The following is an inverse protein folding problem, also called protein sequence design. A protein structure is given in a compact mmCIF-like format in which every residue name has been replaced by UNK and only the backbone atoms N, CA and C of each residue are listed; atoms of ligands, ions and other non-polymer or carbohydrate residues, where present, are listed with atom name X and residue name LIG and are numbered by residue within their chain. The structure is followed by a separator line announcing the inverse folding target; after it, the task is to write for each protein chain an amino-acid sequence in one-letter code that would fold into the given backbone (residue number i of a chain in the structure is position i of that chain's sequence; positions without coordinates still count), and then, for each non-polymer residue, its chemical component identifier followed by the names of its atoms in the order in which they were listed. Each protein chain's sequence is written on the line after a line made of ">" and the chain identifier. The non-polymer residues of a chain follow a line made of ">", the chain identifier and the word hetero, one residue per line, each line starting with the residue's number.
data_IF_343767109016
#
_entry.id   IF_343767109016
#
_cell.length_a   1.000
_cell.length_b   1.000
_cell.length_c   1.000
_cell.angle_alpha   90.00
_cell.angle_beta   90.00
_cell.angle_gamma   90.00
#
_symmetry.space_group_name_H-M   'P 1'
#
loop_
_entity.id
_entity.type
_entity.pdbx_description
1 polymer ?
#
# COMPACT_ATOMS: atom_id res chain seq x y z
N UNK A 1 5.61 -15.39 81.90
CA UNK A 1 4.93 -15.69 80.91
C UNK A 1 6.50 -14.39 79.88
N UNK A 2 6.76 -15.05 78.88
CA UNK A 2 7.30 -14.12 77.56
C UNK A 2 6.84 -13.82 76.63
N UNK A 3 6.31 -12.88 75.92
CA UNK A 3 5.78 -12.19 74.82
C UNK A 3 6.75 -11.93 73.73
N UNK A 4 6.29 -12.92 72.65
CA UNK A 4 7.76 -12.72 71.50
C UNK A 4 6.55 -12.34 70.25
N UNK A 5 7.50 -11.19 70.12
CA UNK A 5 7.52 -10.25 68.80
C UNK A 5 7.28 -10.63 67.50
N UNK A 6 6.80 -11.38 66.60
CA UNK A 6 6.12 -11.43 65.12
C UNK A 6 7.03 -10.50 63.97
N UNK A 7 7.70 -10.22 63.72
CA UNK A 7 8.10 -10.03 62.19
C UNK A 7 7.44 -10.43 61.12
N UNK A 8 6.36 -9.35 60.56
CA UNK A 8 5.67 -9.61 59.22
C UNK A 8 6.84 -9.83 58.04
N UNK A 9 6.82 -10.89 57.42
CA UNK A 9 7.85 -11.06 56.56
C UNK A 9 7.07 -10.66 55.25
N UNK A 10 6.81 -9.36 54.57
CA UNK A 10 6.57 -9.39 53.05
C UNK A 10 6.73 -10.44 51.99
N UNK A 11 5.22 -11.14 51.90
CA UNK A 11 5.64 -11.84 50.45
C UNK A 11 5.61 -11.22 49.23
N UNK A 12 7.32 -11.42 48.65
CA UNK A 12 7.13 -11.22 47.29
C UNK A 12 6.39 -12.04 46.52
N UNK A 13 5.11 -12.25 46.07
CA UNK A 13 4.59 -13.33 45.04
C UNK A 13 5.27 -12.79 43.69
N UNK A 14 6.03 -13.62 43.05
CA UNK A 14 6.66 -13.51 41.78
C UNK A 14 5.71 -13.45 40.40
N UNK A 15 5.31 -12.36 40.52
CA UNK A 15 3.97 -11.93 39.42
C UNK A 15 4.99 -12.54 37.94
N UNK A 16 4.16 -12.58 37.42
CA UNK A 16 4.75 -13.60 35.75
C UNK A 16 4.79 -12.29 34.99
N UNK A 17 6.03 -11.98 34.21
CA UNK A 17 6.56 -10.62 34.25
C UNK A 17 5.18 -10.66 32.39
N UNK A 18 4.33 -9.45 32.32
CA UNK A 18 3.97 -9.43 31.13
C UNK A 18 5.17 -8.98 30.03
N UNK A 19 5.01 -9.88 29.04
CA UNK A 19 5.76 -10.03 27.92
C UNK A 19 5.34 -8.79 26.91
N UNK A 20 4.99 -7.61 27.08
CA UNK A 20 3.86 -6.65 26.19
C UNK A 20 4.43 -4.85 26.44
N UNK A 21 5.30 -4.96 27.20
CA UNK A 21 5.68 -3.30 27.46
C UNK A 21 6.71 -3.28 26.59
N UNK A 22 7.24 -1.84 25.80
CA UNK A 22 7.61 -1.40 25.03
C UNK A 22 9.07 -1.67 25.62
N UNK A 23 10.43 -1.83 24.73
CA UNK A 23 11.76 -1.88 25.10
C UNK A 23 12.72 -0.89 26.30
N UNK A 24 12.38 -0.06 25.62
CA UNK A 24 12.38 0.97 27.06
C UNK A 24 11.99 0.90 28.42
N UNK A 25 10.93 0.74 28.84
CA UNK A 25 10.34 0.47 30.34
C UNK A 25 10.58 -1.10 30.37
N UNK A 26 10.79 -2.02 29.67
CA UNK A 26 11.29 -3.19 30.12
C UNK A 26 12.92 -2.92 30.88
N UNK A 27 13.64 -2.31 29.68
CA UNK A 27 15.06 -2.25 30.51
C UNK A 27 15.12 -1.31 31.53
N UNK A 28 14.02 -0.53 31.91
CA UNK A 28 13.82 -0.03 33.55
C UNK A 28 13.16 -0.79 34.50
N UNK A 29 12.26 -1.60 33.75
CA UNK A 29 11.62 -2.47 34.96
C UNK A 29 10.61 -1.85 35.38
N UNK A 30 10.17 -0.92 34.35
CA UNK A 30 8.81 -0.38 35.24
C UNK A 30 7.30 -0.53 34.20
N UNK A 31 6.46 -0.74 34.80
CA UNK A 31 4.93 -1.18 34.16
C UNK A 31 4.86 -0.27 33.34
N UNK A 32 5.15 -1.28 31.76
CA UNK A 32 4.38 0.17 30.51
C UNK A 32 2.94 0.59 30.86
N UNK A 33 2.48 1.25 30.03
CA UNK A 33 1.51 1.87 29.72
C UNK A 33 0.76 1.21 28.17
N UNK A 34 1.77 0.64 27.83
CA UNK A 34 1.18 -0.28 25.89
C UNK A 34 0.83 0.68 25.16
N UNK A 35 0.84 2.06 25.55
CA UNK A 35 0.71 3.17 24.11
C UNK A 35 1.42 3.19 22.88
N UNK A 36 0.78 2.70 21.35
CA UNK A 36 1.38 2.63 20.51
C UNK A 36 1.25 4.21 19.86
N UNK A 37 2.51 4.48 19.40
CA UNK A 37 3.79 3.41 19.05
C UNK A 37 4.86 3.59 19.97
N UNK A 38 4.35 4.94 20.73
CA UNK A 38 5.36 5.01 22.38
C UNK A 38 4.71 5.07 23.15
N UNK A 39 5.15 4.73 24.46
CA UNK A 39 4.20 4.52 25.50
C UNK A 39 4.54 6.20 26.59
N UNK A 40 3.41 6.53 27.08
CA UNK A 40 2.94 7.53 27.96
C UNK A 40 4.05 7.46 28.72
N UNK A 41 4.90 6.10 29.97
CA UNK A 41 5.77 6.69 30.44
C UNK A 41 6.92 6.92 30.13
N UNK A 42 7.67 6.67 28.75
CA UNK A 42 8.62 7.44 27.75
C UNK A 42 8.28 8.25 27.52
N UNK A 43 7.41 8.94 27.53
CA UNK A 43 7.05 10.53 26.22
C UNK A 43 6.93 11.58 27.86
N UNK A 44 5.92 11.20 29.31
CA UNK A 44 6.63 11.89 29.88
C UNK A 44 7.61 12.47 31.09
N UNK A 45 8.24 11.33 30.96
CA UNK A 45 9.65 11.17 31.23
C UNK A 45 10.72 11.65 30.27
N UNK A 46 10.57 12.19 29.40
CA UNK A 46 11.43 12.98 27.88
C UNK A 46 12.49 11.58 27.60
N UNK A 47 11.68 10.79 27.44
CA UNK A 47 12.69 9.83 26.96
C UNK A 47 12.35 8.85 25.78
N UNK A 48 13.48 8.57 24.84
CA UNK A 48 13.18 8.27 23.51
C UNK A 48 12.32 6.54 23.81
N UNK A 49 11.40 6.72 23.58
CA UNK A 49 10.62 5.04 23.29
C UNK A 49 11.20 4.23 22.25
N UNK A 50 11.98 3.23 22.69
CA UNK A 50 12.61 2.54 21.64
C UNK A 50 11.54 1.38 20.97
N UNK A 51 10.29 1.70 21.29
CA UNK A 51 9.07 0.76 20.49
C UNK A 51 8.95 -0.46 21.20
N UNK A 52 8.03 -0.81 21.08
CA UNK A 52 7.56 -2.48 21.40
C UNK A 52 8.14 -3.28 20.59
N UNK A 53 8.66 -4.38 21.40
CA UNK A 53 9.44 -5.60 20.39
C UNK A 53 8.39 -5.93 19.11
N UNK A 54 9.16 -6.13 18.01
CA UNK A 54 7.86 -5.92 16.44
C UNK A 54 7.50 -7.21 16.76
N UNK A 55 6.08 -7.55 16.53
CA UNK A 55 5.48 -9.09 16.69
C UNK A 55 5.99 -10.19 15.52
N UNK A 56 7.44 -9.28 14.73
CA UNK A 56 8.28 -10.31 14.60
C UNK A 56 9.65 -11.14 15.38
N UNK A 57 9.13 -11.57 15.89
CA UNK A 57 9.94 -12.25 16.68
C UNK A 57 11.28 -12.48 15.95
N UNK A 58 12.56 -11.56 16.00
CA UNK A 58 13.65 -12.44 16.19
C UNK A 58 14.18 -12.54 17.43
N UNK A 59 14.28 -14.20 17.53
CA UNK A 59 15.36 -14.98 18.15
C UNK A 59 16.05 -14.87 18.08
N UNK A 60 17.05 -13.28 18.42
CA UNK A 60 18.06 -13.95 18.73
C UNK A 60 18.70 -14.33 20.07
N UNK A 61 19.16 -15.83 19.94
CA UNK A 61 19.61 -16.24 20.99
C UNK A 61 20.88 -15.77 21.54
N UNK A 62 20.86 -14.42 22.20
CA UNK A 62 21.89 -13.97 22.51
C UNK A 62 22.70 -14.98 23.96
N UNK A 63 23.87 -15.44 23.62
CA UNK A 63 24.98 -16.31 24.20
C UNK A 63 24.77 -15.94 25.12
N UNK A 64 24.57 -16.02 26.40
CA UNK A 64 24.98 -15.46 28.63
C UNK A 64 26.44 -15.57 27.53
N UNK A 65 27.78 -14.69 27.56
CA UNK A 65 28.75 -14.44 27.91
C UNK A 65 28.86 -14.86 29.30
N UNK A 66 28.92 -15.70 30.16
CA UNK A 66 29.68 -15.84 31.39
C UNK A 66 31.17 -15.87 30.83
N UNK A 67 31.64 -14.76 31.97
CA UNK A 67 33.74 -14.99 31.88
C UNK A 67 33.85 -16.14 32.93
N UNK A 68 34.23 -17.20 32.40
CA UNK A 68 35.10 -18.10 33.00
C UNK A 68 36.34 -18.45 32.29
N UNK A 69 37.37 -18.08 32.65
CA UNK A 69 38.81 -18.32 32.17
C UNK A 69 39.05 -20.06 32.53
N UNK A 70 39.86 -20.53 31.48
CA UNK A 70 40.52 -21.96 31.30
C UNK A 70 40.74 -22.11 30.26
N UNK A 71 41.82 -22.70 29.99
CA UNK A 71 42.66 -22.78 28.71
C UNK A 71 42.48 -23.86 28.30
N UNK A 72 42.15 -24.29 26.77
CA UNK A 72 42.83 -25.23 25.89
C UNK A 72 42.15 -25.99 24.53
N UNK A 73 43.05 -25.35 23.81
CA UNK A 73 43.83 -25.78 22.13
C UNK A 73 42.09 -26.30 21.11
N UNK A 74 42.22 -25.50 19.99
CA UNK A 74 40.80 -25.94 18.46
C UNK A 74 41.36 -27.05 18.20
N UNK A 75 39.96 -27.30 18.02
CA UNK A 75 39.70 -28.56 17.28
C UNK A 75 38.17 -28.36 15.84
N UNK A 76 38.85 -28.48 15.06
CA UNK A 76 37.82 -28.42 13.79
C UNK A 76 36.89 -29.25 14.18
N UNK A 77 35.72 -28.00 13.81
CA UNK A 77 34.11 -28.54 14.01
C UNK A 77 33.52 -27.48 12.83
N UNK A 78 33.21 -27.77 11.96
CA UNK A 78 32.53 -27.02 10.55
C UNK A 78 31.38 -26.46 11.58
N UNK A 79 31.02 -25.20 11.58
CA UNK A 79 30.01 -24.39 11.99
C UNK A 79 29.24 -24.65 10.67
N UNK A 80 28.13 -25.66 10.76
CA UNK A 80 26.77 -25.44 9.71
C UNK A 80 26.09 -24.39 10.30
N UNK A 81 26.00 -23.70 9.50
CA UNK A 81 25.46 -22.03 9.49
C UNK A 81 23.99 -22.82 9.21
N UNK A 82 23.26 -22.64 10.14
CA UNK A 82 21.26 -23.34 10.10
C UNK A 82 20.97 -22.04 9.28
N UNK A 83 20.88 -21.93 7.86
CA UNK A 83 20.00 -20.88 7.86
C UNK A 83 18.40 -21.33 8.47
N UNK A 84 17.69 -20.55 9.50
CA UNK A 84 16.73 -20.63 9.89
C UNK A 84 15.82 -19.85 9.08
N UNK A 85 14.97 -20.66 8.17
CA UNK A 85 14.34 -19.57 7.65
C UNK A 85 13.43 -19.22 8.38
N UNK A 86 13.41 -17.80 8.31
CA UNK A 86 12.07 -17.19 9.52
C UNK A 86 10.67 -17.52 7.93
N UNK A 87 9.86 -17.81 9.22
CA UNK A 87 8.59 -18.00 8.62
C UNK A 87 7.74 -17.12 8.22
N UNK A 88 7.46 -16.42 7.60
CA UNK A 88 6.37 -15.13 7.20
C UNK A 88 5.19 -15.98 8.04
N UNK A 89 4.45 -15.14 8.92
CA UNK A 89 2.80 -15.85 9.16
C UNK A 89 1.98 -15.34 8.44
N UNK A 90 1.16 -16.21 7.85
CA UNK A 90 0.18 -16.33 6.73
C UNK A 90 -1.20 -14.59 7.07
N UNK A 91 -0.96 -14.37 8.50
CA UNK A 91 -1.47 -13.01 8.87
C UNK A 91 -0.72 -11.71 8.97
N UNK A 92 0.03 -11.97 8.88
CA UNK A 92 1.44 -10.91 8.62
C UNK A 92 1.01 -10.66 7.08
N UNK A 93 1.35 -11.35 6.35
CA UNK A 93 1.10 -11.11 4.68
C UNK A 93 -0.24 -10.86 4.49
N UNK A 94 -1.20 -11.06 5.13
CA UNK A 94 -3.13 -10.65 5.13
C UNK A 94 -3.26 -9.46 5.54
N UNK A 95 -2.01 -8.59 6.65
CA UNK A 95 -2.21 -7.82 7.22
C UNK A 95 -1.69 -6.63 6.28
N UNK A 96 -0.45 -6.71 5.92
CA UNK A 96 0.14 -6.25 4.81
C UNK A 96 -0.19 -5.73 3.38
N UNK A 97 -0.95 -6.81 3.10
CA UNK A 97 -1.84 -6.90 1.98
C UNK A 97 -2.78 -5.40 2.02
N UNK A 98 -3.42 -6.08 3.37
CA UNK A 98 -4.75 -4.82 3.46
C UNK A 98 -4.15 -3.67 3.56
N UNK A 99 -3.01 -3.21 4.27
CA UNK A 99 -2.52 -1.96 4.13
C UNK A 99 -2.08 -1.22 3.20
N UNK A 100 -1.72 -1.78 1.85
CA UNK A 100 -1.77 -1.37 0.25
C UNK A 100 -2.75 -0.93 -0.18
N UNK A 101 -3.66 -0.89 0.27
CA UNK A 101 -4.74 -0.07 -0.34
C UNK A 101 -5.61 0.66 0.25
N UNK A 102 -6.54 1.61 0.77
CA UNK A 102 -7.32 2.17 1.43
C UNK A 102 -9.04 1.92 1.27
N UNK A 103 -9.25 0.90 0.20
CA UNK A 103 -10.19 0.45 -0.42
C UNK A 103 -10.41 -1.25 0.78
N UNK A 104 -9.51 -1.40 1.40
CA UNK A 104 -9.64 -2.27 1.67
C UNK A 104 -10.11 -2.47 3.19
N UNK A 105 -10.50 -0.71 4.03
CA UNK A 105 -11.25 -0.41 4.87
C UNK A 105 -12.46 -0.95 5.29
N UNK A 106 -12.80 -1.12 3.57
CA UNK A 106 -14.24 -1.34 3.28
C UNK A 106 -14.01 -3.22 3.08
N UNK A 107 -13.57 -3.51 3.49
CA UNK A 107 -14.13 -5.06 3.42
C UNK A 107 -13.68 -6.01 1.81
N UNK A 108 -12.69 -5.23 1.00
CA UNK A 108 -12.50 -5.05 -0.25
C UNK A 108 -11.34 -6.00 -0.18
N UNK A 109 -11.03 -7.47 -0.57
CA UNK A 109 -9.62 -7.98 -0.82
C UNK A 109 -8.82 -7.87 -1.95
N UNK A 110 -7.68 -7.23 -2.25
CA UNK A 110 -6.98 -6.66 -2.80
C UNK A 110 -6.06 -7.81 -3.96
N UNK A 111 -5.75 -8.91 -3.30
CA UNK A 111 -5.70 -10.00 -3.48
C UNK A 111 -3.77 -9.96 -4.07
N UNK A 112 -3.33 -9.04 -2.90
CA UNK A 112 -1.47 -8.91 -3.07
C UNK A 112 -0.77 -9.49 -2.21
N UNK A 113 -1.69 -11.08 -1.99
CA UNK A 113 -0.95 -11.46 -0.63
C UNK A 113 0.44 -12.07 -1.06
N UNK A 114 0.71 -12.10 -2.43
CA UNK A 114 2.26 -12.54 -3.04
C UNK A 114 3.32 -11.42 -2.63
N UNK A 115 2.71 -10.00 -3.06
CA UNK A 115 3.18 -8.82 -3.03
C UNK A 115 4.02 -8.74 -1.80
N UNK A 116 2.60 -8.47 -0.56
CA UNK A 116 2.79 -8.48 0.49
C UNK A 116 4.31 -9.42 1.00
N UNK A 117 4.00 -10.76 0.61
CA UNK A 117 5.08 -11.81 1.27
C UNK A 117 6.33 -11.44 0.97
N UNK A 118 6.64 -11.13 -0.64
CA UNK A 118 7.99 -10.55 -0.72
C UNK A 118 8.16 -9.53 -0.20
N UNK A 119 7.39 -7.85 0.11
CA UNK A 119 7.75 -6.94 0.87
C UNK A 119 8.18 -7.16 2.21
N UNK A 120 7.68 -8.14 2.67
CA UNK A 120 7.82 -8.64 3.81
C UNK A 120 9.40 -9.60 4.63
N UNK A 121 9.42 -10.74 3.27
CA UNK A 121 10.88 -11.15 3.95
C UNK A 121 11.64 -10.35 2.77
N UNK A 122 11.50 -9.43 2.28
CA UNK A 122 12.92 -8.48 1.90
C UNK A 122 13.02 -7.38 3.13
N UNK A 123 12.52 -7.06 4.14
CA UNK A 123 12.12 -6.27 5.25
C UNK A 123 12.56 -6.80 6.47
N UNK A 124 12.87 -8.34 6.84
CA UNK A 124 13.98 -8.86 7.26
C UNK A 124 15.41 -8.58 7.09
N UNK A 125 15.84 -8.42 5.67
CA UNK A 125 17.39 -8.29 5.38
C UNK A 125 17.36 -6.85 5.10
N UNK A 126 16.62 -5.63 4.53
CA UNK A 126 16.56 -4.79 3.97
C UNK A 126 16.22 -3.39 5.33
N UNK A 127 16.90 -2.46 5.42
CA UNK A 127 16.39 -1.94 6.69
C UNK A 127 15.41 -0.14 5.75
N UNK A 128 15.52 -0.07 4.74
CA UNK A 128 15.12 0.62 3.26
C UNK A 128 13.14 0.16 3.53
N UNK A 129 13.17 -1.37 3.16
CA UNK A 129 11.96 -1.79 3.11
C UNK A 129 11.41 -1.34 4.51
N UNK A 130 12.18 -1.93 5.80
CA UNK A 130 11.71 -2.20 7.00
C UNK A 130 10.94 -0.46 7.20
N UNK A 131 11.58 0.30 6.88
CA UNK A 131 11.17 1.78 7.63
C UNK A 131 9.76 1.76 6.46
N UNK A 132 10.44 1.63 5.08
CA UNK A 132 8.64 1.45 4.40
C UNK A 132 7.93 0.91 4.76
N UNK A 133 7.74 -0.31 5.19
CA UNK A 133 6.68 -1.32 5.73
C UNK A 133 5.99 -0.65 7.44
N UNK A 134 7.12 0.07 8.10
CA UNK A 134 6.69 0.35 9.45
C UNK A 134 6.30 2.21 9.32
N UNK A 135 6.10 2.92 8.01
CA UNK A 135 5.66 4.14 7.48
C UNK A 135 4.31 3.74 7.30
N UNK A 136 3.85 2.54 6.41
CA UNK A 136 2.78 2.58 5.51
C UNK A 136 1.81 2.04 7.36
N UNK A 137 2.13 0.73 7.75
CA UNK A 137 1.30 0.41 8.88
C UNK A 137 1.37 1.66 9.28
N UNK A 138 2.16 2.46 10.15
CA UNK A 138 1.69 3.61 11.15
C UNK A 138 1.03 4.43 10.90
N UNK A 139 0.98 5.02 9.06
CA UNK A 139 -0.47 6.22 8.75
C UNK A 139 -1.48 5.07 8.44
N UNK A 140 -1.43 4.05 8.21
CA UNK A 140 -2.45 3.10 8.30
C UNK A 140 -3.59 3.23 9.42
N UNK A 141 -2.73 3.12 10.59
CA UNK A 141 -3.20 2.62 11.74
C UNK A 141 -4.19 4.05 12.23
N UNK A 142 -3.25 5.01 11.74
CA UNK A 142 -3.88 6.43 11.91
C UNK A 142 -5.39 6.77 10.94
N UNK A 143 -4.98 6.51 9.95
CA UNK A 143 -6.23 6.96 9.03
C UNK A 143 -7.28 5.84 9.18
N UNK A 144 -7.31 4.61 9.69
CA UNK A 144 -8.41 4.01 10.17
C UNK A 144 -9.24 4.37 12.02
N UNK A 145 -7.41 4.56 12.74
CA UNK A 145 -8.13 5.19 14.08
C UNK A 145 -8.96 6.47 14.08
N UNK A 146 -8.59 7.34 12.83
CA UNK A 146 -9.81 8.94 12.77
C UNK A 146 -10.94 8.15 12.17
N UNK A 147 -11.41 7.14 12.29
CA UNK A 147 -12.67 6.81 11.86
C UNK A 147 -14.12 7.21 13.16
N UNK A 148 -13.55 6.77 14.20
CA UNK A 148 -14.19 5.98 15.15
C UNK A 148 -14.09 6.92 16.90
N UNK A 149 -13.42 7.80 16.61
CA UNK A 149 -12.87 8.43 18.31
C UNK A 149 -13.51 9.48 18.19
N UNK A 150 -13.92 9.94 19.64
CA UNK A 150 -14.61 11.25 19.94
C UNK A 150 -13.53 12.15 20.43
N UNK A 151 -13.46 13.44 19.75
CA UNK A 151 -12.02 14.60 19.65
C UNK A 151 -11.36 14.43 20.75
N UNK A 152 -11.46 13.88 22.36
CA UNK A 152 -11.02 14.71 23.51
C UNK A 152 -9.75 13.77 24.43
N UNK A 153 -9.51 12.99 24.09
CA UNK A 153 -8.64 11.88 24.41
C UNK A 153 -7.55 11.13 23.66
N UNK A 154 -8.08 11.12 22.30
CA UNK A 154 -7.40 11.02 21.18
C UNK A 154 -6.56 11.34 20.47
N UNK A 155 -6.25 12.97 20.50
CA UNK A 155 -5.85 13.98 19.58
C UNK A 155 -4.22 13.21 20.07
N UNK A 156 -3.67 13.64 21.22
CA UNK A 156 -2.25 12.99 21.81
C UNK A 156 -1.46 11.97 21.01
N UNK A 157 -1.82 10.79 21.01
CA UNK A 157 -1.86 9.72 20.51
C UNK A 157 -1.72 9.15 18.95
N UNK A 158 -3.09 10.17 18.04
CA UNK A 158 -2.69 10.29 16.72
C UNK A 158 -2.17 11.02 16.14
N UNK A 159 -1.50 11.98 16.60
CA UNK A 159 -0.05 13.40 15.92
C UNK A 159 0.95 12.25 15.84
N UNK A 160 1.16 11.41 17.19
CA UNK A 160 2.68 11.09 17.29
C UNK A 160 2.80 9.52 16.40
N UNK A 161 1.45 9.13 16.21
CA UNK A 161 1.54 7.76 14.81
C UNK A 161 1.90 8.57 13.19
N UNK A 162 1.38 9.74 13.19
CA UNK A 162 1.17 9.90 11.70
C UNK A 162 2.66 11.05 11.55
N UNK A 163 3.36 11.02 12.20
CA UNK A 163 4.63 11.93 12.71
C UNK A 163 5.56 10.93 12.54
N UNK A 164 5.46 9.82 13.31
CA UNK A 164 6.58 8.47 12.97
C UNK A 164 6.41 7.93 11.90
N UNK A 165 5.03 7.78 11.21
CA UNK A 165 4.80 7.22 9.57
C UNK A 165 5.52 8.15 8.83
N UNK A 166 5.73 9.69 9.15
CA UNK A 166 6.61 10.51 7.90
C UNK A 166 7.74 10.34 8.18
N UNK A 167 8.28 10.59 9.18
CA UNK A 167 10.16 10.14 9.58
C UNK A 167 10.25 8.41 8.73
N UNK A 168 9.58 7.39 9.27
CA UNK A 168 9.96 6.50 8.44
C UNK A 168 9.92 6.72 6.82
N UNK A 169 9.15 7.32 6.61
CA UNK A 169 9.06 7.23 4.95
C UNK A 169 10.08 8.03 5.01
N UNK A 170 10.39 8.78 5.21
CA UNK A 170 11.52 9.99 4.96
C UNK A 170 12.73 9.22 4.90
N UNK A 171 13.38 8.43 6.12
CA UNK A 171 13.82 7.60 6.02
C UNK A 171 14.40 6.58 4.92
N UNK A 172 13.45 5.97 4.88
CA UNK A 172 13.22 4.96 3.37
C UNK A 172 13.25 5.52 2.30
N UNK A 173 12.60 6.72 1.67
CA UNK A 173 12.95 7.66 0.36
C UNK A 173 14.55 8.19 0.56
N UNK A 174 15.48 8.61 1.65
CA UNK A 174 16.80 8.83 1.71
C UNK A 174 17.58 7.79 1.74
N UNK A 175 17.48 6.26 1.78
CA UNK A 175 18.45 5.34 1.62
C UNK A 175 17.76 4.73 0.00
N UNK A 176 16.84 4.96 -0.46
CA UNK A 176 16.43 4.55 -1.47
C UNK A 176 17.14 5.52 -2.47
N UNK A 177 17.16 7.13 -2.11
CA UNK A 177 18.28 7.45 -3.03
C UNK A 177 19.53 7.50 -3.26
N UNK A 178 20.09 6.99 -2.01
CA UNK A 178 21.72 6.68 -2.02
C UNK A 178 21.92 5.19 -2.41
N UNK A 179 20.90 4.62 -2.12
CA UNK A 179 20.75 3.00 -3.08
C UNK A 179 21.01 3.30 -4.60
N UNK A 180 20.42 4.41 -5.15
CA UNK A 180 20.06 4.38 -6.69
C UNK A 180 21.41 4.83 -7.13
N UNK A 181 22.11 5.03 -6.37
CA UNK A 181 23.42 6.19 -7.24
C UNK A 181 24.52 4.97 -7.86
N UNK A 182 24.57 3.62 -7.27
CA UNK A 182 25.18 2.38 -7.66
C UNK A 182 24.79 1.66 -7.58
N UNK A 183 23.23 0.95 -8.58
CA UNK A 183 22.41 0.03 -8.00
C UNK A 183 23.22 -1.82 -9.05
N UNK A 184 23.45 -2.05 -7.51
CA UNK A 184 23.37 -3.68 -7.70
C UNK A 184 21.65 -4.44 -7.88
N UNK A 185 21.66 -5.74 -8.07
CA UNK A 185 20.11 -6.18 -8.51
C UNK A 185 19.60 -6.21 -7.24
N UNK A 186 19.79 -6.00 -5.49
CA UNK A 186 19.45 -6.33 -4.78
C UNK A 186 19.22 -4.34 -4.80
N UNK A 187 19.76 -3.79 -5.14
CA UNK A 187 19.51 -2.13 -4.97
C UNK A 187 18.37 -2.31 -5.67
N UNK A 188 17.99 -2.59 -6.97
CA UNK A 188 17.20 -2.54 -7.71
C UNK A 188 15.41 -3.16 -7.05
N UNK A 189 15.31 -4.70 -6.50
CA UNK A 189 14.52 -5.49 -6.13
C UNK A 189 14.35 -4.55 -4.72
N UNK A 190 15.04 -3.75 -4.16
CA UNK A 190 14.49 -2.96 -3.13
C UNK A 190 13.93 -1.48 -3.49
N UNK A 191 14.33 -1.29 -4.61
CA UNK A 191 13.89 -0.04 -5.04
C UNK A 191 12.35 -0.03 -5.14
N UNK A 192 12.19 -1.74 -6.45
CA UNK A 192 10.55 -2.14 -6.60
C UNK A 192 9.94 -2.12 -5.71
N UNK A 193 10.42 -2.65 -4.86
CA UNK A 193 9.24 -2.99 -3.26
C UNK A 193 8.86 -1.76 -2.65
N UNK A 194 9.74 -1.06 -2.63
CA UNK A 194 9.72 0.50 -2.23
C UNK A 194 8.48 1.11 -3.12
N UNK A 195 8.28 1.13 -4.11
CA UNK A 195 7.97 1.88 -4.94
C UNK A 195 6.28 1.27 -4.56
N UNK A 196 6.35 -0.04 -4.57
CA UNK A 196 4.80 -0.92 -3.92
C UNK A 196 4.39 0.07 -3.02
N UNK A 197 5.55 0.20 -1.30
CA UNK A 197 5.16 0.50 -0.72
C UNK A 197 4.69 2.27 -0.66
N UNK A 198 5.56 3.17 -1.47
CA UNK A 198 5.49 4.31 -1.19
C UNK A 198 4.40 4.81 -1.89
N UNK A 199 3.49 3.83 -3.27
CA UNK A 199 2.49 3.97 -3.68
C UNK A 199 1.08 3.95 -2.71
N UNK A 200 1.65 2.88 -1.81
CA UNK A 200 0.07 2.98 -0.95
C UNK A 200 0.57 4.51 -0.22
N UNK A 201 2.03 4.31 0.64
CA UNK A 201 1.87 5.73 1.43
C UNK A 201 1.72 6.84 0.78
N UNK A 202 1.41 7.13 -0.26
CA UNK A 202 1.15 8.36 -1.44
C UNK A 202 -0.43 8.28 -0.86
N UNK A 203 -1.07 7.27 -1.15
CA UNK A 203 -2.87 6.92 -1.43
C UNK A 203 -3.62 7.25 0.27
N UNK A 204 -2.63 6.88 0.78
CA UNK A 204 -3.06 7.54 2.38
C UNK A 204 -2.80 9.02 2.67
N UNK A 205 -2.10 9.40 1.66
CA UNK A 205 -1.82 10.83 2.04
C UNK A 205 -2.03 11.32 1.31
N UNK A 206 -3.44 11.14 0.39
CA UNK A 206 -3.93 11.82 -1.24
C UNK A 206 -3.03 12.49 -1.45
N UNK A 207 -1.84 11.87 -1.94
CA UNK A 207 -1.02 13.05 -2.72
C UNK A 207 -0.48 11.90 -4.30
N UNK A 208 -1.61 11.99 -4.96
CA UNK A 208 -1.65 11.32 -6.64
C UNK A 208 -0.47 12.05 -7.32
N UNK A 209 -0.06 12.75 -7.05
CA UNK A 209 1.14 13.84 -8.22
C UNK A 209 2.28 12.40 -7.68
N UNK A 210 2.81 12.41 -6.03
CA UNK A 210 3.86 11.69 -5.76
C UNK A 210 3.79 10.15 -5.97
N UNK A 211 2.21 9.66 -5.89
CA UNK A 211 1.66 8.11 -6.23
C UNK A 211 2.31 7.86 -7.65
N UNK A 212 1.66 8.89 -9.00
CA UNK A 212 2.55 8.81 -10.25
C UNK A 212 3.78 8.41 -10.46
N UNK A 213 4.25 9.82 -9.71
CA UNK A 213 6.16 9.19 -9.68
C UNK A 213 6.88 8.27 -9.57
N UNK A 214 5.92 7.55 -7.98
CA UNK A 214 6.61 6.43 -8.11
C UNK A 214 5.86 4.92 -8.83
N UNK A 215 5.24 5.43 -9.67
CA UNK A 215 4.42 4.46 -10.46
C UNK A 215 5.34 4.52 -12.04
N UNK A 216 5.78 5.93 -12.56
CA UNK A 216 6.47 6.07 -13.65
C UNK A 216 8.33 5.62 -13.43
N UNK A 217 8.03 5.70 -12.25
CA UNK A 217 9.96 5.33 -11.70
C UNK A 217 10.18 4.41 -11.74
N UNK A 218 9.30 3.48 -11.12
CA UNK A 218 9.29 1.89 -10.91
C UNK A 218 9.01 1.29 -11.98
N UNK A 219 8.14 1.79 -13.17
CA UNK A 219 8.32 1.08 -14.40
C UNK A 219 9.26 1.05 -15.01
N UNK A 220 9.89 2.44 -15.24
CA UNK A 220 10.86 2.71 -16.13
C UNK A 220 12.12 1.80 -15.46
N UNK A 221 12.58 1.67 -14.41
CA UNK A 221 13.17 0.45 -13.52
C UNK A 221 12.76 -0.87 -14.15
N UNK A 222 11.80 -1.34 -14.49
CA UNK A 222 11.16 -2.42 -14.52
C UNK A 222 11.86 -2.93 -16.14
N UNK A 223 11.72 -1.78 -16.86
CA UNK A 223 11.27 -1.37 -18.64
C UNK A 223 13.57 -1.57 -18.60
N UNK A 224 14.32 -0.22 -18.45
CA UNK A 224 15.34 0.08 -18.22
C UNK A 224 16.38 -1.72 -18.10
N UNK A 225 16.06 -2.17 -17.01
CA UNK A 225 16.54 -3.71 -16.38
C UNK A 225 16.04 -4.91 -17.01
N UNK A 226 14.86 -4.78 -17.65
CA UNK A 226 14.28 -6.09 -18.39
C UNK A 226 13.77 -6.90 -17.44
N UNK A 227 12.84 -6.14 -16.86
CA UNK A 227 12.29 -7.52 -15.82
C UNK A 227 11.50 -8.28 -16.38
N UNK A 228 10.60 -8.09 -17.38
CA UNK A 228 10.14 -9.17 -18.60
C UNK A 228 11.02 -9.43 -19.68
N UNK A 229 10.41 -10.35 -20.53
CA UNK A 229 10.90 -10.74 -21.83
C UNK A 229 11.03 -9.14 -22.76
N UNK A 230 11.38 -9.18 -24.12
CA UNK A 230 11.32 -8.06 -24.95
C UNK A 230 11.95 -8.19 -26.08
N UNK A 231 11.24 -7.77 -27.50
CA UNK A 231 11.59 -7.73 -29.02
C UNK A 231 12.66 -6.89 -29.15
N UNK A 232 13.87 -7.53 -29.62
CA UNK A 232 14.77 -6.68 -30.01
C UNK A 232 14.66 -6.58 -31.31
N UNK A 233 13.92 -5.98 -32.40
CA UNK A 233 13.42 -6.37 -34.02
C UNK A 233 12.99 -7.70 -33.78
N UNK A 234 13.08 -8.74 -34.58
CA UNK A 234 12.58 -10.05 -34.77
C UNK A 234 12.94 -11.06 -33.51
N UNK A 235 13.85 -10.71 -32.22
CA UNK A 235 14.75 -11.24 -31.68
C UNK A 235 14.09 -10.84 -30.64
N UNK A 236 13.34 -12.53 -30.18
CA UNK A 236 12.54 -12.43 -28.40
C UNK A 236 14.15 -12.42 -27.43
N UNK A 237 14.31 -11.34 -26.49
CA UNK A 237 15.13 -11.85 -25.63
C UNK A 237 14.50 -11.66 -24.18
N UNK A 238 14.93 -12.61 -23.80
CA UNK A 238 14.44 -13.39 -21.97
C UNK A 238 14.68 -12.25 -20.95
N UNK A 239 13.67 -12.19 -19.96
CA UNK A 239 14.20 -11.20 -18.78
C UNK A 239 15.66 -11.30 -18.38
N UNK A 240 16.25 -10.40 -18.42
CA UNK A 240 17.59 -10.57 -17.27
C UNK A 240 17.40 -10.31 -16.35
N UNK A 241 16.75 -10.41 -15.84
CA UNK A 241 15.99 -9.88 -13.80
C UNK A 241 14.51 -10.59 -13.68
N UNK A 242 14.30 -11.62 -14.03
CA UNK A 242 13.45 -12.56 -13.74
C UNK A 242 12.65 -12.39 -12.03
N UNK A 243 13.66 -12.42 -11.13
CA UNK A 243 13.46 -11.81 -9.92
C UNK A 243 13.06 -10.70 -9.47
N UNK A 244 12.81 -9.81 -9.88
CA UNK A 244 12.23 -8.51 -10.06
C UNK A 244 11.24 -8.35 -9.54
N UNK A 245 10.27 -7.66 -8.57
CA UNK A 245 8.94 -7.12 -8.29
C UNK A 245 8.27 -6.74 -9.54
N UNK A 246 7.27 -7.39 -9.95
CA UNK A 246 6.59 -7.09 -11.23
C UNK A 246 5.33 -5.92 -10.32
N UNK A 247 5.96 -4.58 -10.30
CA UNK A 247 5.32 -3.44 -9.91
C UNK A 247 4.13 -3.24 -10.84
N UNK A 248 4.07 -3.21 -11.99
CA UNK A 248 2.75 -3.46 -12.80
C UNK A 248 1.50 -3.99 -12.41
N UNK A 249 1.94 -5.73 -12.01
CA UNK A 249 0.54 -6.55 -11.41
C UNK A 249 0.29 -5.54 -9.87
N UNK A 250 1.19 -5.29 -9.34
CA UNK A 250 0.53 -4.90 -8.14
C UNK A 250 0.21 -3.23 -8.50
N UNK A 251 0.27 -2.50 -9.18
CA UNK A 251 -0.56 -1.34 -9.89
C UNK A 251 -2.31 -1.69 -10.21
N UNK A 252 -1.95 -2.10 -10.95
CA UNK A 252 -2.81 -3.17 -11.71
C UNK A 252 -4.07 -3.67 -10.46
N UNK A 253 -3.42 -4.88 -9.86
CA UNK A 253 -4.45 -5.39 -8.53
C UNK A 253 -5.02 -4.18 -7.51
N UNK A 254 -4.22 -3.23 -7.48
CA UNK A 254 -4.85 -2.08 -6.49
C UNK A 254 -5.73 -1.57 -7.19
N UNK A 255 -5.48 -0.90 -7.90
CA UNK A 255 -6.89 -0.11 -8.92
C UNK A 255 -7.66 -1.05 -9.54
N UNK A 256 -7.67 -2.12 -9.71
CA UNK A 256 -8.52 -3.07 -10.55
C UNK A 256 -9.82 -3.89 -8.96
N UNK A 257 -8.89 -3.45 -7.78
CA UNK A 257 -10.03 -3.91 -6.59
C UNK A 257 -11.19 -3.20 -6.04
N UNK A 258 -12.25 -3.61 -6.29
CA UNK A 258 -13.67 -3.19 -6.27
C UNK A 258 -13.68 -2.04 -5.20
N UNK A 259 -14.39 -0.76 -5.55
CA UNK A 259 -15.10 -0.11 -4.68
C UNK A 259 -16.50 -0.52 -4.23
N UNK A 260 -16.52 -0.21 -2.94
CA UNK A 260 -18.47 -0.57 -2.47
C UNK A 260 -19.16 0.55 -2.61
N UNK A 261 -18.34 1.87 -3.03
CA UNK A 261 -19.10 3.02 -3.27
C UNK A 261 -20.23 3.10 -4.66
N UNK A 262 -19.79 2.11 -5.30
CA UNK A 262 -20.69 2.22 -7.16
C UNK A 262 -21.35 0.99 -6.62
N UNK A 263 -21.41 -0.24 -5.44
CA UNK A 263 -23.27 -0.66 -5.42
C UNK A 263 -24.22 -0.14 -5.20
N UNK A 264 -25.05 0.73 -5.58
CA UNK A 264 -26.68 0.45 -4.76
C UNK A 264 -26.27 0.02 -3.66
N UNK A 265 -27.19 0.70 -2.62
CA UNK A 265 -27.61 0.06 -1.06
C UNK A 265 -28.52 -1.10 -1.91
N UNK A 266 -28.17 -2.84 -1.49
CA UNK A 266 -28.49 -3.84 -1.48
C UNK A 266 -30.52 -3.07 -0.82
N UNK A 267 -31.13 -3.30 -1.83
CA UNK A 267 -32.97 -2.98 -1.56
C UNK A 267 -33.04 -3.54 -0.63
N UNK A 268 -33.36 -2.62 0.67
CA UNK A 268 -33.72 -3.22 2.22
C UNK A 268 -35.48 -3.17 1.57
N UNK A 269 -35.58 -4.52 2.11
CA UNK A 269 -37.09 -5.00 1.93
C UNK A 269 -37.98 -4.24 2.37
N UNK A 270 -38.43 -3.18 1.64
CA UNK A 270 -39.08 -2.22 2.41
C UNK A 270 -40.77 -3.15 2.70
N UNK A 271 -40.93 -3.91 3.18
CA UNK A 271 -42.13 -4.80 3.20
C UNK A 271 -42.06 -5.21 4.82
N UNK A 272 -41.85 -4.22 5.81
CA UNK A 272 -42.05 -4.22 6.76
C UNK A 272 -41.94 -2.75 8.16
N UNK A 273 -42.14 -1.94 7.69
CA UNK A 273 -42.37 -0.82 8.50
C UNK A 273 -43.38 0.54 7.58
N UNK A 274 -44.69 0.34 7.73
CA UNK A 274 -45.22 1.24 7.85
C UNK A 274 -46.04 1.19 8.62
N UNK A 275 -45.77 2.15 10.09
CA UNK A 275 -46.74 3.18 10.50
C UNK A 275 -46.07 4.32 11.06
N UNK A 276 -46.71 5.28 10.84
CA UNK A 276 -46.32 7.04 12.10
C UNK A 276 -45.41 7.46 11.39
N UNK A 277 -45.81 9.07 10.78
CA UNK A 277 -45.18 9.94 10.13
C UNK A 277 -44.39 11.12 10.45
N UNK A 278 -43.67 11.91 9.86
CA UNK A 278 -43.46 13.28 9.96
C UNK A 278 -43.12 13.54 8.76
N UNK A 279 -44.13 14.21 7.82
CA UNK A 279 -43.51 15.19 6.53
C UNK A 279 -41.98 16.47 7.41
N UNK A 280 -40.61 15.55 6.20
CA UNK A 280 -40.45 16.63 5.76
C UNK A 280 -39.73 16.63 3.88
N UNK A 281 -39.64 17.77 3.27
CA UNK A 281 -40.20 17.44 1.82
C UNK A 281 -39.07 17.07 1.23
N UNK A 282 -38.67 16.11 0.27
CA UNK A 282 -37.82 15.38 -0.36
C UNK A 282 -36.86 16.25 -0.93
N UNK A 283 -35.67 16.41 -0.13
CA UNK A 283 -34.60 17.48 -1.62
C UNK A 283 -34.62 17.17 -2.94
N UNK A 284 -34.85 17.56 -3.57
CA UNK A 284 -34.61 17.73 -4.88
C UNK A 284 -33.46 17.24 -5.27
N UNK A 285 -32.76 16.10 -5.14
CA UNK A 285 -31.82 15.60 -6.45
C UNK A 285 -32.27 15.01 -7.42
N UNK A 286 -31.97 16.86 -8.07
CA UNK A 286 -32.44 16.50 -9.82
C UNK A 286 -31.85 15.03 -10.06
N UNK A 287 -32.94 14.88 -11.54
CA UNK A 287 -32.96 13.18 -12.66
C UNK A 287 -31.63 13.20 -12.75
N UNK A 288 -31.08 14.17 -13.41
CA UNK A 288 -29.36 14.72 -13.62
C UNK A 288 -28.31 13.50 -12.69
N UNK A 289 -28.40 13.35 -12.08
CA UNK A 289 -27.27 13.13 -10.54
C UNK A 289 -27.63 11.71 -10.69
N UNK A 290 -29.09 11.16 -11.20
CA UNK A 290 -29.35 9.55 -10.78
C UNK A 290 -28.28 8.87 -12.23
N UNK A 291 -28.11 9.66 -13.40
CA UNK A 291 -27.78 8.88 -14.78
C UNK A 291 -26.48 8.89 -14.45
N UNK A 292 -25.50 9.69 -13.54
CA UNK A 292 -24.10 9.59 -13.66
C UNK A 292 -23.95 8.82 -12.80
N UNK A 293 -24.67 8.34 -11.39
CA UNK A 293 -24.56 7.27 -10.79
C UNK A 293 -24.49 6.00 -11.26
N UNK A 294 -25.51 5.69 -12.44
CA UNK A 294 -26.06 4.67 -13.08
C UNK A 294 -24.79 4.20 -14.29
N UNK A 295 -23.83 5.00 -15.11
CA UNK A 295 -23.05 4.92 -15.80
C UNK A 295 -22.27 4.64 -15.64
N UNK A 296 -22.02 5.36 -14.30
CA UNK A 296 -20.26 5.17 -13.84
C UNK A 296 -19.75 3.78 -12.85
N UNK A 297 -20.88 2.60 -13.04
CA UNK A 297 -20.62 1.18 -12.75
C UNK A 297 -20.45 0.49 -13.95
N UNK A 298 -21.06 0.62 -14.94
CA UNK A 298 -20.49 -0.03 -16.26
C UNK A 298 -19.38 0.24 -16.31
N UNK A 299 -19.34 1.38 -16.72
CA UNK A 299 -17.52 1.59 -17.14
C UNK A 299 -16.57 1.40 -16.00
N UNK A 300 -16.89 1.25 -15.19
CA UNK A 300 -15.86 0.54 -14.00
C UNK A 300 -15.83 -0.73 -14.39
N UNK A 301 -16.59 -1.93 -14.34
CA UNK A 301 -16.57 -3.24 -14.44
C UNK A 301 -15.85 -3.47 -15.89
N UNK A 302 -16.22 -3.10 -17.01
CA UNK A 302 -15.42 -2.88 -18.26
C UNK A 302 -14.01 -2.47 -18.24
N UNK A 303 -13.16 -1.35 -17.38
CA UNK A 303 -12.31 -1.17 -17.24
C UNK A 303 -11.39 -1.96 -16.15
N UNK A 304 -12.11 -2.94 -15.21
CA UNK A 304 -11.75 -3.98 -14.18
C UNK A 304 -11.94 -5.52 -15.42
N UNK A 305 -12.65 -5.51 -15.82
CA UNK A 305 -12.39 -6.38 -16.94
C UNK A 305 -11.35 -6.40 -18.02
N UNK A 306 -11.07 -5.08 -18.60
CA UNK A 306 -9.44 -5.14 -19.15
C UNK A 306 -8.43 -5.52 -18.49
N UNK A 307 -8.55 -4.82 -17.00
CA UNK A 307 -7.59 -4.68 -15.98
C UNK A 307 -7.44 -6.70 -15.98
N UNK A 308 -7.92 -7.48 -15.93
CA UNK A 308 -7.79 -9.11 -15.22
C UNK A 308 -7.20 -9.45 -16.89
N UNK A 309 -8.00 -8.55 -18.04
CA UNK A 309 -7.36 -9.67 -18.67
C UNK A 309 -5.58 -9.08 -19.46
N UNK A 310 -5.37 -8.00 -18.95
CA UNK A 310 -3.96 -7.73 -19.12
C UNK A 310 -3.08 -8.16 -18.18
N UNK A 311 -3.69 -8.43 -16.80
CA UNK A 311 -2.84 -9.54 -16.01
C UNK A 311 -2.54 -10.70 -15.83
N UNK A 312 -3.81 -11.36 -17.02
CA UNK A 312 -3.52 -12.78 -17.58
C UNK A 312 -2.48 -12.68 -18.96
N UNK A 313 -2.54 -11.58 -19.77
CA UNK A 313 -1.77 -11.34 -20.77
C UNK A 313 -0.28 -11.42 -19.97
N UNK A 314 -0.08 -10.47 -18.60
CA UNK A 314 1.25 -10.43 -18.55
C UNK A 314 1.85 -11.16 -17.52
N UNK A 315 1.21 -12.17 -17.25
CA UNK A 315 1.21 -13.46 -16.92
C UNK A 315 2.04 -14.13 -17.71
N UNK A 316 1.34 -14.34 -19.00
CA UNK A 316 1.70 -15.16 -20.30
C UNK A 316 3.06 -14.34 -20.46
N UNK A 317 3.45 -12.91 -20.33
CA UNK A 317 4.48 -12.46 -21.12
C UNK A 317 5.79 -12.90 -20.60
N UNK A 318 5.44 -13.22 -19.18
CA UNK A 318 6.48 -13.61 -17.80
C UNK A 318 7.62 -15.42 -18.22
N UNK A 319 6.21 -15.76 -19.62
CA UNK A 319 6.55 -17.16 -19.52
C UNK A 319 7.54 -17.94 -21.07
N UNK A 320 7.10 -16.40 -22.10
CA UNK A 320 7.11 -16.30 -23.47
C UNK A 320 8.40 -17.31 -23.52
N UNK A 321 8.70 -18.14 -24.32
CA UNK A 321 9.73 -19.01 -24.40
C UNK A 321 10.30 -18.90 -26.02
N UNK A 322 9.15 -18.85 -26.70
CA UNK A 322 9.33 -19.04 -28.12
C UNK A 322 9.16 -17.40 -29.20
N UNK A 323 10.11 -17.40 -30.35
CA UNK A 323 9.75 -15.83 -30.74
C UNK A 323 8.55 -15.85 -31.64
N UNK A 324 7.96 -17.04 -32.07
CA UNK A 324 6.63 -17.41 -32.24
C UNK A 324 5.54 -17.31 -31.31
N UNK A 325 5.44 -17.82 -30.02
CA UNK A 325 4.33 -17.06 -28.77
C UNK A 325 4.43 -15.95 -28.88
N UNK A 326 5.97 -14.68 -28.35
CA UNK A 326 5.86 -13.34 -28.84
C UNK A 326 4.95 -13.12 -29.54
N UNK A 327 5.01 -13.35 -30.91
CA UNK A 327 4.41 -12.69 -32.16
C UNK A 327 3.10 -12.57 -31.63
N UNK A 328 2.36 -13.85 -31.31
CA UNK A 328 0.85 -13.70 -30.83
C UNK A 328 0.60 -13.26 -29.61
N UNK A 329 1.16 -12.71 -28.68
CA UNK A 329 1.30 -12.10 -27.42
C UNK A 329 1.18 -10.25 -28.24
N UNK A 330 2.15 -10.49 -28.88
CA UNK A 330 2.07 -8.78 -29.47
C UNK A 330 1.07 -8.16 -30.38
N UNK A 331 -0.05 -9.84 -30.71
CA UNK A 331 -1.17 -9.35 -31.69
C UNK A 331 -2.28 -8.80 -30.62
N UNK A 332 -2.01 -10.02 -29.44
CA UNK A 332 -2.94 -9.89 -28.06
C UNK A 332 -3.20 -8.47 -27.38
N UNK A 333 -1.80 -8.06 -27.38
CA UNK A 333 -1.26 -6.65 -26.56
C UNK A 333 -1.70 -5.48 -27.65
N UNK A 334 -2.24 -5.88 -29.25
CA UNK A 334 -2.22 -4.47 -30.02
C UNK A 334 -4.19 -4.38 -29.86
N UNK A 335 -4.80 -5.87 -29.70
CA UNK A 335 -6.42 -5.82 -29.32
C UNK A 335 -6.50 -5.52 -27.68
N UNK A 336 -5.93 -5.55 -26.73
CA UNK A 336 -5.74 -4.76 -25.80
C UNK A 336 -5.85 -3.36 -25.81
N UNK A 337 -4.82 -2.66 -26.24
CA UNK A 337 -5.02 -1.18 -26.04
C UNK A 337 -6.06 -0.96 -27.08
N UNK A 338 -6.36 -1.27 -28.46
CA UNK A 338 -7.74 -1.35 -28.67
C UNK A 338 -8.88 -0.98 -28.30
N UNK A 339 -9.09 -2.02 -27.25
CA UNK A 339 -9.97 -1.69 -26.48
C UNK A 339 -10.34 -0.93 -25.30
N UNK A 340 -8.79 -0.81 -25.11
CA UNK A 340 -8.78 0.52 -24.47
C UNK A 340 -8.98 1.71 -24.29
N UNK A 341 -8.72 1.91 -26.03
CA UNK A 341 -8.72 3.09 -26.65
C UNK A 341 -10.26 3.29 -26.67
N UNK A 342 -11.27 2.04 -27.51
CA UNK A 342 -12.61 1.85 -27.04
C UNK A 342 -13.31 2.87 -26.42
N UNK A 343 -13.05 2.07 -25.04
CA UNK A 343 -13.11 2.31 -24.02
C UNK A 343 -13.35 3.73 -23.42
N UNK A 344 -12.44 4.27 -23.58
CA UNK A 344 -11.75 5.72 -23.76
C UNK A 344 -13.08 6.36 -24.05
N UNK A 345 -13.11 5.92 -25.67
CA UNK A 345 -14.23 6.85 -26.59
C UNK A 345 -15.65 6.47 -25.81
N UNK A 346 -16.07 5.60 -25.31
CA UNK A 346 -17.31 5.03 -24.49
C UNK A 346 -17.38 5.98 -23.81
N UNK A 347 -16.51 6.27 -22.83
CA UNK A 347 -16.65 7.12 -21.73
C UNK A 347 -16.42 8.70 -22.05
N UNK A 348 -16.06 9.15 -23.18
CA UNK A 348 -16.09 10.49 -23.70
C UNK A 348 -17.16 10.42 -23.75
N UNK A 349 -18.04 10.10 -24.94
CA UNK A 349 -19.38 10.41 -25.50
C UNK A 349 -20.81 9.97 -24.29
N UNK A 350 -20.70 8.94 -23.03
CA UNK A 350 -21.11 9.33 -21.81
C UNK A 350 -20.93 10.45 -21.10
N UNK A 351 -20.00 10.50 -20.97
CA UNK A 351 -19.72 12.36 -20.17
C UNK A 351 -20.05 13.47 -21.15
N UNK A 352 -20.11 13.88 -22.57
CA UNK A 352 -20.59 14.71 -23.44
C UNK A 352 -21.86 14.50 -23.52
N UNK A 353 -22.84 13.30 -23.38
CA UNK A 353 -24.24 13.26 -22.95
C UNK A 353 -24.57 13.71 -21.87
N UNK A 354 -23.90 13.57 -20.93
CA UNK A 354 -24.54 13.76 -19.61
C UNK A 354 -25.03 15.19 -19.31
N UNK A 355 -24.78 15.82 -20.27
CA UNK A 355 -25.05 17.36 -20.34
C UNK A 355 -24.38 18.52 -19.06
N UNK A 356 -23.76 18.19 -18.07
CA UNK A 356 -22.96 18.76 -17.15
C UNK A 356 -22.11 19.89 -17.90
N UNK A 357 -22.42 21.35 -17.43
CA UNK A 357 -21.82 22.18 -17.36
C UNK A 357 -20.78 22.63 -16.46
N UNK A 358 -20.64 21.22 -15.17
CA UNK A 358 -19.88 20.79 -14.36
C UNK A 358 -18.64 20.23 -14.42
N UNK A 359 -17.73 20.59 -13.61
CA UNK A 359 -15.97 20.15 -13.64
C UNK A 359 -16.68 18.70 -13.43
N UNK A 360 -15.65 17.73 -14.56
CA UNK A 360 -15.07 16.07 -14.60
C UNK A 360 -15.42 15.64 -12.67
N UNK A 361 -16.50 14.98 -12.66
CA UNK A 361 -16.21 13.82 -11.39
C UNK A 361 -14.99 13.57 -11.04
N UNK A 362 -14.86 13.50 -9.57
CA UNK A 362 -13.34 13.14 -9.08
C UNK A 362 -13.25 11.45 -9.58
N UNK A 363 -14.15 10.74 -9.36
CA UNK A 363 -14.61 9.05 -9.74
C UNK A 363 -14.11 9.25 -11.50
N UNK A 364 -14.55 9.77 -12.10
CA UNK A 364 -13.80 10.08 -13.40
C UNK A 364 -12.20 9.92 -13.88
N UNK A 365 -12.06 11.08 -13.49
CA UNK A 365 -10.95 11.30 -13.17
C UNK A 365 -9.82 10.11 -12.37
N UNK A 366 -9.94 9.26 -11.58
CA UNK A 366 -9.60 8.51 -11.34
C UNK A 366 -9.94 7.21 -12.08
N UNK A 367 -10.94 6.83 -13.25
CA UNK A 367 -10.71 6.26 -13.91
C UNK A 367 -9.93 6.63 -15.08
N UNK A 368 -9.77 7.47 -16.01
CA UNK A 368 -9.05 8.00 -16.65
C UNK A 368 -7.42 8.01 -16.19
N UNK A 369 -7.14 8.07 -14.41
CA UNK A 369 -5.51 7.43 -13.91
C UNK A 369 -5.37 6.25 -14.35
N UNK A 370 -6.65 5.15 -13.61
CA UNK A 370 -6.31 3.99 -14.16
C UNK A 370 -6.26 3.37 -15.58
N UNK A 371 -6.82 3.42 -16.43
CA UNK A 371 -6.73 3.24 -17.77
C UNK A 371 -5.22 3.70 -18.32
N UNK A 372 -5.24 5.00 -17.77
CA UNK A 372 -3.79 5.54 -18.41
C UNK A 372 -2.56 4.60 -18.19
N UNK A 373 -2.67 4.34 -16.75
CA UNK A 373 -1.70 3.07 -15.82
C UNK A 373 -1.87 2.10 -16.89
N UNK A 374 -2.99 1.34 -16.91
CA UNK A 374 -2.88 0.41 -17.96
C UNK A 374 -2.40 0.13 -19.20
N UNK A 375 -2.41 1.98 -20.12
CA UNK A 375 -1.80 1.90 -21.54
C UNK A 375 -0.30 2.13 -21.43
N UNK A 376 -0.05 2.45 -19.98
CA UNK A 376 1.52 2.86 -19.93
C UNK A 376 2.28 1.59 -19.84
N UNK A 377 1.16 0.74 -19.33
CA UNK A 377 1.53 -0.55 -19.11
C UNK A 377 1.95 -1.79 -20.14
N UNK A 378 0.81 -1.39 -20.64
CA UNK A 378 0.82 -2.31 -22.22
C UNK A 378 1.84 -1.79 -22.98
N UNK A 379 1.69 -0.61 -23.18
CA UNK A 379 3.12 -0.11 -24.03
C UNK A 379 4.19 -0.48 -23.62
N UNK A 380 4.91 -0.28 -22.68
CA UNK A 380 5.94 -0.74 -22.22
C UNK A 380 6.53 -2.43 -21.80
N UNK A 381 5.36 -3.32 -22.47
CA UNK A 381 5.72 -5.04 -22.27
C UNK A 381 5.79 -5.01 -23.52
N UNK A 382 6.92 -6.30 -24.22
CA UNK A 382 7.38 -6.82 -24.98
C UNK A 382 7.90 -6.53 -26.28
N UNK A 383 7.67 -4.82 -26.13
CA UNK A 383 8.14 -4.00 -27.46
C UNK A 383 9.62 -3.07 -26.74
N UNK A 384 10.42 -3.00 -27.64
CA UNK A 384 11.53 -2.41 -27.44
C UNK A 384 11.87 -1.30 -28.85
N UNK A 385 10.91 -0.66 -29.49
CA UNK A 385 11.58 -0.15 -30.62
C UNK A 385 11.76 1.32 -29.96
N UNK A 386 12.91 1.97 -31.02
CA UNK A 386 13.14 3.50 -30.61
C UNK A 386 11.67 4.51 -30.46
N UNK A 387 10.89 4.27 -31.38
CA UNK A 387 9.50 5.19 -30.91
C UNK A 387 9.11 4.95 -29.49
N UNK A 388 9.39 3.59 -29.61
CA UNK A 388 8.71 3.47 -27.34
C UNK A 388 8.49 4.18 -26.96
N UNK A 389 9.96 4.96 -26.31
CA UNK A 389 10.64 5.58 -25.80
C UNK A 389 10.04 6.75 -25.55
N UNK A 390 9.48 7.58 -26.31
CA UNK A 390 8.96 8.67 -26.76
C UNK A 390 7.39 8.51 -26.55
N UNK A 391 7.00 7.26 -26.98
CA UNK A 391 5.66 7.13 -26.83
C UNK A 391 5.08 7.29 -25.42
N UNK A 392 6.15 6.29 -24.12
CA UNK A 392 5.92 5.95 -23.33
C UNK A 392 6.26 7.45 -22.58
N UNK A 393 7.29 7.90 -23.02
CA UNK A 393 7.40 9.58 -22.29
C UNK A 393 6.13 10.07 -21.82
N UNK A 394 5.30 10.14 -23.71
CA UNK A 394 3.92 11.22 -23.68
C UNK A 394 3.65 10.46 -23.08
N UNK A 395 2.97 9.06 -22.92
CA UNK A 395 2.18 8.17 -21.91
C UNK A 395 2.52 8.59 -20.39
N UNK A 396 3.55 8.54 -19.65
CA UNK A 396 3.70 8.80 -18.45
C UNK A 396 3.54 10.43 -18.73
N UNK A 397 3.57 11.31 -19.44
CA UNK A 397 3.36 12.79 -18.97
C UNK A 397 1.87 13.12 -18.78
N UNK A 398 0.98 12.22 -19.72
CA UNK A 398 -0.29 12.48 -19.71
C UNK A 398 -0.75 11.89 -17.91
N UNK A 399 -0.43 10.30 -17.99
CA UNK A 399 -0.54 9.78 -16.18
C UNK A 399 -0.12 11.10 -15.50
N UNK A 400 0.52 11.65 -15.33
CA UNK A 400 1.08 12.27 -14.62
C UNK A 400 0.53 13.73 -13.99
N UNK A 401 0.10 14.64 -15.00
CA UNK A 401 -0.69 15.43 -15.63
C UNK A 401 -2.30 14.76 -15.00
N UNK A 402 -3.02 13.76 -15.22
CA UNK A 402 -4.06 12.93 -14.49
C UNK A 402 -4.11 13.15 -12.98
N UNK A 403 -2.78 12.87 -12.60
CA UNK A 403 -2.66 12.64 -10.99
C UNK A 403 -2.35 14.16 -10.82
N UNK A 404 -2.01 15.03 -11.06
CA UNK A 404 -1.82 16.85 -10.69
C UNK A 404 -2.97 16.91 -10.66
N UNK A 405 -3.98 16.76 -11.43
CA UNK A 405 -5.54 17.62 -11.30
C UNK A 405 -6.31 16.92 -10.41
N UNK A 406 -5.98 15.42 -10.02
CA UNK A 406 -6.64 14.56 -9.38
C UNK A 406 -6.06 15.14 -8.15
N UNK A 407 -4.76 15.66 -7.51
CA UNK A 407 -4.29 16.06 -6.16
C UNK A 407 -4.53 17.54 -5.93
N UNK A 408 -4.38 18.48 -7.21
CA UNK A 408 -4.81 19.86 -6.75
C UNK A 408 -6.67 19.57 -6.44
N UNK A 409 -7.40 18.52 -6.60
CA UNK A 409 -8.48 18.84 -6.73
C UNK A 409 -9.18 18.31 -5.42
N UNK A 410 -8.13 17.48 -4.68
CA UNK A 410 -8.67 16.52 -3.65
C UNK A 410 -7.89 17.77 -2.49
N UNK A 411 -7.05 17.72 -2.59
CA UNK A 411 -6.89 19.16 -2.28
C UNK A 411 -7.80 20.51 -1.61
N UNK A 412 -8.45 20.72 -3.22
CA UNK A 412 -9.24 21.98 -2.87
C UNK A 412 -10.41 21.09 -2.03
N UNK A 413 -10.81 20.42 -2.00
CA UNK A 413 -11.81 19.59 -1.08
C UNK A 413 -11.67 19.81 0.41
N UNK A 414 -10.48 19.25 0.62
CA UNK A 414 -9.44 18.83 2.18
C UNK A 414 -9.61 20.47 2.38
N UNK A 415 -9.62 21.55 1.97
CA UNK A 415 -8.94 22.72 1.98
C UNK A 415 -10.71 23.18 2.38
N UNK A 416 -11.79 23.41 2.22
CA UNK A 416 -13.26 23.73 2.68
C UNK A 416 -13.67 22.93 3.27
N UNK A 417 -13.23 22.10 4.11
CA UNK A 417 -13.23 21.90 5.90
C UNK A 417 -12.88 22.38 7.10
N UNK A 418 -11.43 22.95 6.93
CA UNK A 418 -11.17 23.75 7.70
C UNK A 418 -12.00 24.72 8.01
N UNK A 419 -12.25 25.47 7.45
CA UNK A 419 -12.85 26.63 7.69
C UNK A 419 -14.50 26.74 8.21
N UNK A 420 -15.16 25.58 8.49
CA UNK A 420 -16.75 25.42 8.23
C UNK A 420 -17.44 24.06 9.26
N UNK A 421 -18.27 24.22 10.41
CA UNK A 421 -18.58 23.14 10.50
C UNK A 421 -19.46 22.29 9.55
N UNK A 422 -19.12 20.94 9.15
CA UNK A 422 -19.45 20.06 7.73
C UNK A 422 -18.73 19.35 8.40
N UNK A 423 -19.40 18.19 9.71
CA UNK A 423 -19.37 17.22 9.59
C UNK A 423 -20.50 16.51 8.09
N UNK A 424 -19.92 15.11 7.34
CA UNK A 424 -20.52 14.42 6.45
C UNK A 424 -20.33 13.96 5.53
N UNK A 425 -19.42 14.33 4.68
CA UNK A 425 -18.52 13.85 3.07
C UNK A 425 -16.93 14.02 2.91
N UNK A 426 -16.49 13.30 4.12
CA UNK A 426 -15.81 12.48 3.44
C UNK A 426 -15.26 11.02 2.85
N UNK A 427 -16.52 10.71 2.79
CA UNK A 427 -16.84 9.48 2.26
C UNK A 427 -17.42 9.25 1.10
N UNK A 428 -17.60 10.62 -0.02
CA UNK A 428 -18.28 10.27 -1.27
C UNK A 428 -17.05 10.95 -2.16
N UNK A 429 -15.85 11.24 -1.99
CA UNK A 429 -14.55 10.88 -2.46
C UNK A 429 -13.60 9.64 -3.09
N UNK A 430 -14.42 8.69 -2.05
CA UNK A 430 -13.48 7.12 -2.32
C UNK A 430 -13.93 6.34 -3.36
#
# INVERSE_FOLDING_TARGET
>A
MAETLVTRKRNIQSRTKVKTGCTTCRIRKVKCDEGKPFCLKCVNTGRACDGYESPFRLVTSQSTYNSHTGSMKPSAGSLVTRHTVIEISPKDSDLLSRYFSTKTIFNVKLGCDEEARQVLQASLTDPLIQHAVSSLRALREHLEASGDLPMSLGQRHSSYGSDYGLQQYCMALGGLASSLSSPGSNGLKSALLCCQIFISIEQVRWNFTAMARHMIQGLSIMHEYRARPTFAGKRLVPAHHSQLPLLDVFIIKMFAAPCKFAEPPAAVDRSRAAVSGALTPPHQQTIESRSIRAIAPDMRTELTRLATSTLEFLGRVSHVASPGEGIRLLSEKASLLKSLGSWLNDLELVYKDSGSPGSEPLSVSFLRFFHQALKVILLGTLDSSLDLDSELRTENDRLQGIADNIDGRVKAYGGFKRTGKGQGELFNVR
#
